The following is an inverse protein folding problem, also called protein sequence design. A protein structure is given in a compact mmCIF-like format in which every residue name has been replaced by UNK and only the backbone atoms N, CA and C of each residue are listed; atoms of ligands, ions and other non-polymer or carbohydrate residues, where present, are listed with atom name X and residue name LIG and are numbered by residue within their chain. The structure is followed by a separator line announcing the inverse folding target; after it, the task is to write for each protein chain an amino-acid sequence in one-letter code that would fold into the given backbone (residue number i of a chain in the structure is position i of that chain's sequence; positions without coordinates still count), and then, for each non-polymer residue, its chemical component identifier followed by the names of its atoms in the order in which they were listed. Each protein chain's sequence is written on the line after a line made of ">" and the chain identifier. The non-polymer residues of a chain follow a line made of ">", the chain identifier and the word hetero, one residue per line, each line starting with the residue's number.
data_IF_916761301571
#
_entry.id   IF_916761301571
#
_cell.length_a   1.000
_cell.length_b   1.000
_cell.length_c   1.000
_cell.angle_alpha   90.00
_cell.angle_beta   90.00
_cell.angle_gamma   90.00
#
_symmetry.space_group_name_H-M   'P 1'
#
loop_
_entity.id
_entity.type
_entity.pdbx_description
1 polymer ?
#
# COMPACT_ATOMS: atom_id res chain seq x y z
N UNK A 1 44.18 -2.32 20.80
CA UNK A 1 42.56 -1.58 20.55
C UNK A 1 42.55 -2.14 18.88
N UNK A 2 41.66 -2.63 18.05
CA UNK A 2 41.47 -2.51 16.85
C UNK A 2 40.43 -1.69 16.47
N UNK A 3 40.76 -0.74 16.08
CA UNK A 3 39.64 0.55 15.65
C UNK A 3 38.76 0.34 14.34
N UNK A 4 39.18 -0.50 13.60
CA UNK A 4 38.70 -0.99 12.60
C UNK A 4 37.45 -1.63 12.88
N UNK A 5 37.13 -2.64 14.29
CA UNK A 5 36.57 -3.37 14.77
C UNK A 5 35.56 -3.00 15.04
N UNK A 6 35.68 -1.85 16.05
CA UNK A 6 34.74 -0.74 16.47
C UNK A 6 33.75 -0.11 15.15
N UNK A 7 34.56 0.45 14.15
CA UNK A 7 34.20 0.94 12.85
C UNK A 7 33.14 -0.22 12.46
N UNK A 8 33.83 -1.25 12.36
CA UNK A 8 32.30 -2.09 11.65
C UNK A 8 31.61 -2.65 12.53
N UNK A 9 31.60 -2.52 13.38
CA UNK A 9 30.35 -2.97 14.61
C UNK A 9 29.70 -1.66 14.41
N UNK A 10 29.94 -0.48 14.46
CA UNK A 10 29.12 0.93 14.13
C UNK A 10 28.67 0.90 13.02
N UNK A 11 29.11 -0.17 11.57
CA UNK A 11 28.45 0.33 10.66
C UNK A 11 27.37 -1.06 10.48
N UNK A 12 27.20 -1.76 10.87
CA UNK A 12 26.39 -2.78 11.55
C UNK A 12 24.91 -2.08 12.35
N UNK A 13 24.82 -1.49 13.10
CA UNK A 13 23.97 -0.64 13.85
C UNK A 13 23.00 0.22 13.03
N UNK A 14 23.94 0.65 12.41
CA UNK A 14 23.08 1.50 11.36
C UNK A 14 22.33 1.09 10.16
N UNK A 15 22.97 0.28 10.13
CA UNK A 15 21.91 -0.58 8.89
C UNK A 15 20.47 -1.69 9.24
N UNK A 16 20.47 -0.95 11.05
CA UNK A 16 19.25 -1.99 11.06
C UNK A 16 17.93 -1.09 10.41
N UNK A 17 16.91 -2.17 9.71
CA UNK A 17 16.10 -1.41 9.38
C UNK A 17 15.25 -0.97 10.31
N UNK A 18 14.53 0.81 9.76
CA UNK A 18 14.13 1.34 10.72
C UNK A 18 12.66 0.65 11.03
N UNK A 19 12.67 0.88 12.39
CA UNK A 19 11.50 0.12 13.09
C UNK A 19 10.34 1.08 13.06
N UNK A 20 9.59 0.78 11.67
CA UNK A 20 8.18 1.50 11.23
C UNK A 20 7.18 0.47 12.28
N UNK A 21 6.36 1.75 12.73
CA UNK A 21 5.74 1.35 13.62
C UNK A 21 4.39 0.33 13.79
N UNK A 22 4.71 -0.97 13.54
CA UNK A 22 3.72 -2.02 13.37
C UNK A 22 4.67 -3.29 13.26
N UNK A 23 3.88 -4.93 13.25
CA UNK A 23 4.88 -5.94 12.93
C UNK A 23 4.80 -6.27 11.88
N UNK A 24 5.59 -7.10 11.17
CA UNK A 24 5.58 -7.53 10.17
C UNK A 24 4.30 -8.56 9.55
N UNK A 25 3.66 -9.01 10.74
CA UNK A 25 2.53 -10.00 10.75
C UNK A 25 1.19 -8.97 10.30
N UNK A 26 1.77 -7.60 11.23
CA UNK A 26 0.08 -6.23 10.96
C UNK A 26 0.56 -5.81 9.74
N UNK A 27 2.11 -5.46 8.88
CA UNK A 27 1.85 -5.52 7.45
C UNK A 27 1.58 -6.15 6.80
N UNK A 28 1.62 -7.50 6.68
CA UNK A 28 1.39 -8.58 5.71
C UNK A 28 -0.16 -8.66 5.94
N UNK A 29 -0.87 -8.75 7.19
CA UNK A 29 -2.72 -8.85 7.35
C UNK A 29 -3.05 -7.38 6.33
N UNK A 30 -2.52 -6.25 6.96
CA UNK A 30 -2.68 -5.20 6.10
C UNK A 30 -3.02 -5.34 4.74
N UNK A 31 -1.86 -5.63 4.02
CA UNK A 31 -1.31 -5.67 2.38
C UNK A 31 -2.89 -7.04 2.05
N UNK A 32 -3.43 -7.67 3.00
CA UNK A 32 -4.52 -8.81 2.40
C UNK A 32 -6.12 -7.82 2.44
N UNK A 33 -5.99 -7.03 3.63
CA UNK A 33 -7.36 -6.50 3.83
C UNK A 33 -7.62 -5.30 3.03
N UNK A 34 -6.50 -4.20 2.85
CA UNK A 34 -6.87 -3.24 2.15
C UNK A 34 -6.84 -3.78 0.82
N UNK A 35 -7.72 -2.80 0.15
CA UNK A 35 -7.79 -3.37 -1.45
C UNK A 35 -6.68 -2.71 -2.53
N UNK A 36 -6.50 -2.88 -3.19
CA UNK A 36 -4.97 -2.70 -4.31
C UNK A 36 -5.73 -1.56 -4.61
N UNK A 37 -4.35 -0.83 -4.90
CA UNK A 37 -4.34 0.67 -4.87
C UNK A 37 -5.16 0.82 -6.23
N UNK A 38 -5.72 1.73 -6.87
CA UNK A 38 -6.43 2.07 -7.72
C UNK A 38 -4.95 3.42 -8.71
N UNK A 39 -5.07 2.74 -9.84
CA UNK A 39 -3.76 4.39 -10.50
C UNK A 39 -5.06 4.56 -10.83
N UNK A 40 -5.49 5.88 -10.42
CA UNK A 40 -6.91 6.86 -11.48
C UNK A 40 -5.89 7.93 -10.65
N UNK A 41 -6.64 9.39 -11.56
CA UNK A 41 -6.41 10.41 -10.74
C UNK A 41 -7.39 11.17 -9.60
N UNK A 42 -7.05 11.74 -8.60
CA UNK A 42 -8.04 12.32 -8.00
C UNK A 42 -9.21 11.87 -8.50
N UNK A 43 -10.08 11.37 -8.06
CA UNK A 43 -11.88 12.04 -8.84
C UNK A 43 -12.71 12.49 -7.51
N UNK A 44 -13.98 12.30 -7.98
CA UNK A 44 -14.82 13.05 -6.69
C UNK A 44 -14.95 12.05 -5.64
N UNK A 45 -14.80 12.11 -4.91
CA UNK A 45 -14.88 11.08 -3.70
C UNK A 45 -16.66 10.98 -2.46
N UNK A 46 -17.49 10.53 -4.05
CA UNK A 46 -18.72 10.63 -3.62
C UNK A 46 -19.16 8.64 -3.64
N UNK A 47 -18.79 7.80 -3.76
CA UNK A 47 -18.81 6.67 -3.51
C UNK A 47 -18.13 5.83 -3.06
N UNK A 48 -17.78 5.32 -1.46
CA UNK A 48 -17.09 4.50 -0.93
C UNK A 48 -18.09 2.95 -1.32
N UNK A 49 -17.22 1.95 -0.85
CA UNK A 49 -17.46 0.86 -1.00
C UNK A 49 -16.88 0.20 0.30
N UNK A 50 -17.31 -1.44 0.25
CA UNK A 50 -16.61 -2.48 0.74
C UNK A 50 -16.28 -3.62 -0.10
N UNK A 51 -17.01 -3.59 -1.17
CA UNK A 51 -17.06 -5.09 -1.88
C UNK A 51 -17.41 -4.43 -3.04
N UNK A 52 -16.91 -4.96 -4.34
CA UNK A 52 -16.53 -5.00 -5.55
C UNK A 52 -18.67 -5.05 -6.01
N UNK A 53 -19.37 -5.56 -5.66
CA UNK A 53 -20.47 -5.28 -5.95
C UNK A 53 -21.57 -3.77 -5.35
N UNK A 54 -20.58 -3.37 -4.86
CA UNK A 54 -21.44 -1.68 -3.98
C UNK A 54 -20.99 -1.18 -5.43
N UNK A 55 -20.04 -1.30 -6.30
CA UNK A 55 -19.90 0.01 -7.04
C UNK A 55 -20.44 -0.80 -8.49
N UNK A 56 -21.01 0.30 -9.52
CA UNK A 56 -21.80 0.56 -10.73
C UNK A 56 -20.86 -0.25 -11.69
N UNK A 57 -21.63 -0.96 -12.80
CA UNK A 57 -20.68 -1.57 -13.79
C UNK A 57 -19.58 -0.55 -14.34
N UNK A 58 -18.55 -1.21 -14.99
CA UNK A 58 -17.27 -0.73 -15.27
C UNK A 58 -16.47 0.11 -13.85
N UNK A 59 -16.65 0.43 -12.62
CA UNK A 59 -15.91 0.67 -11.87
C UNK A 59 -15.52 -0.43 -10.49
N UNK A 60 -14.63 -0.15 -10.06
CA UNK A 60 -13.98 -1.11 -9.57
C UNK A 60 -13.60 -0.77 -8.17
N UNK A 61 -13.68 -1.18 -6.72
CA UNK A 61 -13.80 -0.75 -5.46
C UNK A 61 -12.13 -1.11 -4.96
N UNK A 62 -11.24 -0.20 -5.06
CA UNK A 62 -10.11 -0.10 -4.55
C UNK A 62 -9.94 1.10 -3.49
N UNK A 63 -8.23 1.28 -2.66
CA UNK A 63 -8.32 2.11 -2.33
C UNK A 63 -7.72 3.09 -2.90
N UNK A 64 -8.06 4.34 -2.69
CA UNK A 64 -7.92 5.59 -3.28
C UNK A 64 -7.14 7.00 -2.10
N UNK A 65 -7.11 8.33 -3.00
CA UNK A 65 -6.45 9.29 -2.00
C UNK A 65 -7.61 9.47 -0.76
N UNK A 66 -8.82 9.11 -1.01
CA UNK A 66 -9.74 9.39 -0.30
C UNK A 66 -10.62 8.26 0.25
N UNK A 67 -9.71 7.57 0.73
CA UNK A 67 -10.41 5.92 0.91
C UNK A 67 -10.64 4.83 0.22
N UNK A 68 -11.53 4.00 0.18
CA UNK A 68 -12.12 2.90 -0.57
C UNK A 68 -13.44 3.27 -0.97
N UNK A 69 -12.85 3.46 -2.20
CA UNK A 69 -13.73 4.44 -3.08
C UNK A 69 -14.64 3.46 -4.33
N UNK A 70 -15.67 3.40 -5.41
CA UNK A 70 -15.81 2.75 -6.39
C UNK A 70 -14.98 3.98 -7.43
N UNK A 71 -13.91 3.38 -8.37
CA UNK A 71 -13.43 4.05 -9.10
C UNK A 71 -13.14 3.47 -10.66
N UNK A 72 -12.55 4.35 -11.49
CA UNK A 72 -12.18 3.75 -12.73
C UNK A 72 -10.38 3.06 -12.41
N UNK A 73 -10.24 1.56 -12.54
CA UNK A 73 -9.19 1.02 -12.72
C UNK A 73 -8.43 0.97 -14.77
N UNK A 74 -7.63 1.89 -14.40
CA UNK A 74 -7.18 2.23 -15.87
C UNK A 74 -6.25 0.84 -16.10
N UNK A 75 -5.50 -0.15 -15.05
CA UNK A 75 -5.46 -1.33 -15.44
C UNK A 75 -5.68 -2.44 -16.06
N UNK A 76 -7.55 -2.03 -16.76
CA UNK A 76 -8.20 -3.18 -17.40
C UNK A 76 -8.20 -3.26 -18.82
N UNK A 77 -7.93 -0.89 -19.42
CA UNK A 77 -7.43 -1.13 -20.84
C UNK A 77 -6.19 -1.43 -21.23
N UNK A 78 -5.21 -2.17 -20.86
CA UNK A 78 -3.89 -2.74 -21.68
C UNK A 78 -4.17 -4.13 -22.02
N UNK A 79 -5.67 -4.71 -21.99
CA UNK A 79 -6.08 -6.23 -22.60
C UNK A 79 -7.44 -5.76 -23.95
N UNK A 80 -7.01 -4.67 -24.67
CA UNK A 80 -7.63 -4.97 -25.64
C UNK A 80 -7.47 -4.74 -27.13
#
# INVERSE_FOLDING_TARGET
>A
MKPVLLLQLLLLIHLTPQQVPGSPKEHLLRNILEPPPCRSDPGNCTQFCTLQEDCQNGLQCCSSFCGIVCTLNNNINHDR
#
